data_IF_124238235876
#
_entry.id   IF_124238235876
#
_cell.length_a   1.000
_cell.length_b   1.000
_cell.length_c   1.000
_cell.angle_alpha   90.00
_cell.angle_beta   90.00
_cell.angle_gamma   90.00
#
_symmetry.space_group_name_H-M   'P 1'
#
loop_
_entity.id
_entity.type
_entity.pdbx_description
1 polymer ?
#
# COMPACT_ATOMS: atom_id res chain seq x y z
N UNK A 1 29.88 -59.98 -62.85
CA UNK A 1 29.40 -58.79 -63.97
C UNK A 1 28.54 -58.25 -62.80
N UNK A 2 28.97 -56.93 -62.15
CA UNK A 2 29.27 -55.56 -62.99
C UNK A 2 28.21 -54.64 -62.83
N UNK A 3 27.91 -53.60 -61.71
CA UNK A 3 27.39 -52.53 -62.02
C UNK A 3 26.85 -52.40 -60.42
N UNK A 4 26.91 -51.37 -59.49
CA UNK A 4 27.08 -49.70 -59.40
C UNK A 4 26.29 -48.88 -58.92
N UNK A 5 26.30 -48.75 -57.48
CA UNK A 5 25.79 -47.03 -57.30
C UNK A 5 23.57 -47.21 -57.06
N UNK A 6 23.79 -46.24 -55.61
CA UNK A 6 23.33 -45.34 -55.19
C UNK A 6 23.60 -44.77 -54.17
N UNK A 7 24.30 -44.39 -53.39
CA UNK A 7 24.43 -43.93 -51.66
C UNK A 7 23.30 -42.90 -51.97
N UNK A 8 21.91 -42.48 -51.34
CA UNK A 8 21.11 -41.44 -51.07
C UNK A 8 22.00 -40.79 -49.67
N UNK A 9 22.10 -39.59 -49.90
CA UNK A 9 22.72 -38.03 -49.07
C UNK A 9 21.09 -37.93 -48.80
N UNK A 10 20.49 -38.00 -47.39
CA UNK A 10 19.60 -37.34 -47.26
C UNK A 10 20.16 -36.12 -46.26
N UNK A 11 20.17 -34.80 -47.15
CA UNK A 11 20.32 -33.06 -46.51
C UNK A 11 19.01 -33.26 -45.59
N UNK A 12 19.66 -33.29 -44.17
CA UNK A 12 18.35 -33.01 -43.65
C UNK A 12 18.46 -30.87 -43.22
N UNK A 13 17.42 -30.52 -44.36
CA UNK A 13 17.30 -29.00 -43.91
C UNK A 13 16.96 -28.85 -42.41
N UNK A 14 17.43 -28.49 -41.38
CA UNK A 14 17.29 -28.04 -40.09
C UNK A 14 16.73 -26.97 -40.54
N UNK A 15 15.56 -26.50 -40.41
CA UNK A 15 15.12 -25.26 -40.61
C UNK A 15 14.96 -25.18 -39.25
N UNK A 16 15.85 -24.03 -38.67
CA UNK A 16 16.17 -23.03 -37.85
C UNK A 16 14.77 -21.86 -37.63
N UNK A 17 13.44 -22.41 -36.84
CA UNK A 17 12.66 -21.24 -36.27
C UNK A 17 13.21 -20.39 -35.59
N UNK A 18 13.80 -19.08 -36.23
CA UNK A 18 14.04 -18.26 -34.87
C UNK A 18 12.24 -17.28 -34.49
N UNK A 19 12.37 -18.23 -33.88
CA UNK A 19 11.03 -17.34 -32.64
C UNK A 19 11.80 -16.16 -32.34
N UNK A 20 10.91 -15.10 -32.60
CA UNK A 20 11.69 -13.91 -32.12
C UNK A 20 11.62 -13.90 -30.79
N UNK A 21 12.66 -13.89 -30.22
CA UNK A 21 13.70 -13.60 -28.87
C UNK A 21 12.45 -12.19 -28.44
N UNK A 22 11.44 -12.60 -27.30
CA UNK A 22 10.39 -11.72 -26.55
C UNK A 22 10.98 -10.63 -26.34
N UNK A 23 11.29 -9.75 -26.76
CA UNK A 23 12.47 -8.46 -26.64
C UNK A 23 11.61 -8.36 -24.86
N UNK A 24 12.76 -8.39 -23.90
CA UNK A 24 12.08 -8.10 -22.25
C UNK A 24 11.98 -6.67 -22.04
N UNK A 25 10.60 -6.36 -22.13
CA UNK A 25 9.79 -5.70 -22.12
C UNK A 25 10.70 -4.51 -20.35
N UNK A 26 11.27 -3.73 -20.43
CA UNK A 26 12.32 -3.03 -19.82
C UNK A 26 10.81 -2.04 -19.21
N UNK A 27 11.06 -1.99 -17.83
CA UNK A 27 10.28 -0.78 -17.28
C UNK A 27 11.28 0.59 -17.60
N UNK A 28 9.54 1.61 -17.97
CA UNK A 28 9.61 3.07 -17.66
C UNK A 28 11.00 3.64 -16.85
N UNK A 29 11.71 4.86 -16.93
CA UNK A 29 12.45 4.66 -15.54
C UNK A 29 11.31 5.96 -14.76
N UNK A 30 10.42 6.55 -15.31
CA UNK A 30 9.94 7.61 -14.83
C UNK A 30 8.83 7.26 -14.44
N UNK A 31 8.14 6.45 -15.37
CA UNK A 31 6.43 5.47 -14.88
C UNK A 31 6.79 4.17 -14.42
N UNK A 32 7.83 4.08 -13.57
CA UNK A 32 7.88 2.76 -12.72
C UNK A 32 7.58 3.03 -10.85
N UNK A 33 7.08 1.99 -10.84
CA UNK A 33 7.49 2.06 -8.92
C UNK A 33 6.01 2.89 -8.60
N UNK A 34 4.77 2.33 -8.98
CA UNK A 34 3.45 2.69 -8.93
C UNK A 34 3.16 1.81 -7.98
N UNK A 35 3.10 2.43 -6.57
CA UNK A 35 2.39 1.75 -5.44
C UNK A 35 1.20 1.62 -5.20
N UNK A 36 0.16 0.99 -4.64
CA UNK A 36 -1.25 1.25 -4.35
C UNK A 36 -1.33 2.05 -3.91
N UNK A 37 -2.04 2.93 -3.62
CA UNK A 37 -3.13 3.96 -2.90
C UNK A 37 -4.46 3.96 -1.89
N UNK A 38 -4.71 4.11 -1.06
CA UNK A 38 -5.68 4.07 -0.16
C UNK A 38 -5.80 5.79 0.37
N UNK A 39 -5.60 6.61 -0.89
CA UNK A 39 -5.99 7.64 -0.53
C UNK A 39 -7.16 8.53 -1.57
N UNK A 40 -7.68 7.89 -2.30
CA UNK A 40 -8.21 8.12 -3.25
C UNK A 40 -9.46 7.15 -3.47
N UNK A 41 -10.64 7.48 -3.58
CA UNK A 41 -11.85 6.87 -3.93
C UNK A 41 -12.33 7.55 -5.57
N UNK A 42 -12.38 6.64 -6.35
CA UNK A 42 -12.91 6.55 -7.65
C UNK A 42 -14.39 6.61 -7.95
N UNK A 43 -14.96 8.00 -8.50
CA UNK A 43 -16.76 7.91 -9.04
C UNK A 43 -16.52 8.11 -10.86
N UNK A 44 -17.59 7.43 -11.45
CA UNK A 44 -17.60 7.72 -12.54
C UNK A 44 -19.26 7.84 -12.70
N UNK A 45 -19.45 8.39 -14.13
CA UNK A 45 -20.73 9.11 -13.88
C UNK A 45 -21.95 9.56 -12.87
N UNK A 46 -20.85 9.85 -12.06
CA UNK A 46 -21.71 10.27 -10.30
C UNK A 46 -21.72 9.33 -9.53
N UNK A 47 -21.31 7.83 -10.22
CA UNK A 47 -21.38 6.25 -9.04
C UNK A 47 -20.35 6.33 -8.40
N UNK A 48 -19.76 6.00 -6.85
CA UNK A 48 -18.11 5.48 -6.51
C UNK A 48 -18.08 4.32 -7.11
N UNK A 49 -16.97 3.84 -7.39
CA UNK A 49 -16.35 2.78 -7.87
C UNK A 49 -15.64 1.79 -6.62
N UNK A 50 -15.91 1.36 -6.05
CA UNK A 50 -15.10 0.42 -4.79
C UNK A 50 -13.93 -0.66 -5.36
N UNK A 51 -14.16 -1.15 -6.90
CA UNK A 51 -13.02 -2.41 -7.40
C UNK A 51 -12.31 -1.51 -8.05
N UNK A 52 -12.11 0.05 -8.03
CA UNK A 52 -11.06 0.26 -8.92
C UNK A 52 -10.03 0.64 -8.02
N UNK A 53 -8.62 0.29 -8.72
CA UNK A 53 -7.31 0.13 -7.85
C UNK A 53 -6.29 1.30 -8.79
N UNK A 54 -6.22 2.09 -7.57
CA UNK A 54 -5.39 3.30 -7.29
C UNK A 54 -4.34 2.65 -7.41
N UNK A 55 -3.27 3.61 -7.77
CA UNK A 55 -2.05 3.79 -7.86
C UNK A 55 -0.95 5.22 -8.26
N UNK A 56 -0.14 5.25 -7.17
CA UNK A 56 0.61 6.31 -6.69
C UNK A 56 2.45 6.31 -7.19
N UNK A 57 2.63 7.47 -8.03
CA UNK A 57 4.20 6.94 -7.93
C UNK A 57 4.63 8.07 -7.62
N UNK A 58 5.67 8.67 -6.52
CA UNK A 58 6.09 9.68 -6.02
C UNK A 58 7.08 10.34 -7.07
N UNK A 59 7.84 9.34 -7.82
CA UNK A 59 8.75 10.05 -8.74
C UNK A 59 7.91 10.62 -10.07
N UNK A 60 6.81 9.83 -10.54
CA UNK A 60 6.25 10.80 -11.75
C UNK A 60 4.86 11.70 -11.48
N UNK A 61 4.79 11.90 -10.00
CA UNK A 61 3.52 12.93 -9.19
C UNK A 61 2.46 12.16 -10.01
N UNK A 62 2.21 11.32 -10.02
CA UNK A 62 1.45 10.67 -10.95
C UNK A 62 0.05 9.49 -10.28
N UNK A 63 -1.44 9.65 -11.10
CA UNK A 63 -1.82 8.61 -10.20
C UNK A 63 -2.26 7.62 -11.50
N UNK A 64 -2.20 5.91 -11.21
CA UNK A 64 -2.78 5.34 -12.31
C UNK A 64 -3.97 4.39 -11.67
N UNK A 65 -5.20 4.64 -12.45
CA UNK A 65 -6.26 4.27 -12.17
C UNK A 65 -6.68 2.70 -13.11
N UNK A 66 -6.88 1.79 -12.22
CA UNK A 66 -7.02 0.43 -13.55
C UNK A 66 -9.05 0.08 -12.50
N UNK A 67 -9.88 0.12 -13.60
CA UNK A 67 -10.59 0.07 -13.43
C UNK A 67 -11.61 -0.42 -14.38
N UNK A 68 -12.48 -1.26 -14.03
CA UNK A 68 -13.91 -1.93 -15.49
C UNK A 68 -14.17 -0.87 -15.99
N UNK A 69 -14.96 0.23 -15.80
CA UNK A 69 -15.34 1.21 -16.20
C UNK A 69 -14.45 2.49 -17.11
N UNK A 70 -13.42 2.14 -17.34
CA UNK A 70 -12.76 2.34 -18.70
C UNK A 70 -12.17 1.25 -19.44
N UNK A 71 -11.79 1.41 -20.55
CA UNK A 71 -11.38 0.20 -21.57
C UNK A 71 -9.54 0.40 -21.45
N UNK A 72 -9.59 0.95 -21.18
CA UNK A 72 -7.58 1.20 -20.63
C UNK A 72 -7.39 1.79 -19.27
N UNK A 73 -6.49 1.17 -18.45
CA UNK A 73 -5.65 2.06 -17.71
C UNK A 73 -5.61 3.79 -17.89
N UNK A 74 -5.83 4.42 -16.99
CA UNK A 74 -5.65 6.06 -17.05
C UNK A 74 -4.77 6.69 -16.23
N UNK A 75 -4.14 7.08 -16.80
CA UNK A 75 -2.83 7.55 -16.05
C UNK A 75 -3.05 9.28 -15.84
N UNK A 76 -3.16 9.66 -14.57
CA UNK A 76 -3.77 11.34 -14.07
C UNK A 76 -2.32 11.84 -13.80
N UNK A 77 -1.73 12.92 -14.88
CA UNK A 77 -0.21 13.73 -14.65
C UNK A 77 -0.88 14.70 -14.07
N UNK A 78 -0.67 14.55 -12.21
CA UNK A 78 -0.90 15.82 -11.69
C UNK A 78 -0.13 17.24 -12.22
N UNK A 79 1.24 17.21 -12.14
CA UNK A 79 1.81 18.22 -12.43
C UNK A 79 1.38 18.58 -14.18
N UNK A 80 1.54 17.74 -15.16
CA UNK A 80 0.96 18.48 -16.42
C UNK A 80 -0.56 18.48 -16.68
N UNK A 81 -1.48 18.22 -15.33
CA UNK A 81 -2.95 18.30 -15.26
C UNK A 81 -3.69 17.94 -16.80
N UNK A 82 -3.28 16.63 -16.60
CA UNK A 82 -3.48 15.74 -18.12
C UNK A 82 -4.38 14.11 -17.68
N UNK A 83 -5.29 13.80 -18.22
CA UNK A 83 -5.93 12.61 -18.13
C UNK A 83 -5.52 11.83 -19.68
N UNK A 84 -4.95 10.83 -19.51
CA UNK A 84 -4.04 9.74 -20.80
C UNK A 84 -4.53 8.34 -20.48
N UNK A 85 -4.63 7.63 -21.60
CA UNK A 85 -4.80 6.17 -21.54
C UNK A 85 -3.63 5.81 -21.36
N UNK A 86 -3.73 4.59 -21.14
CA UNK A 86 -1.80 3.39 -21.56
C UNK A 86 -2.43 2.34 -22.11
N UNK A 87 -1.83 1.78 -23.17
CA UNK A 87 -2.48 0.16 -23.23
C UNK A 87 -2.24 -0.82 -22.04
N UNK A 88 -3.03 -1.66 -21.73
CA UNK A 88 -3.16 -2.82 -20.70
C UNK A 88 -1.74 -3.34 -20.92
N UNK A 89 -1.48 -3.52 -22.22
CA UNK A 89 -0.28 -4.93 -22.24
C UNK A 89 1.07 -4.02 -22.02
N UNK A 90 1.01 -2.81 -21.81
CA UNK A 90 2.13 -1.71 -21.12
C UNK A 90 2.40 -1.12 -19.76
N UNK A 91 1.57 -2.29 -19.31
CA UNK A 91 0.94 -2.40 -17.76
C UNK A 91 1.46 -4.01 -16.88
N UNK A 92 2.47 -3.15 -16.45
CA UNK A 92 3.25 -4.77 -15.99
C UNK A 92 3.10 -4.70 -13.83
N UNK A 93 2.52 -5.53 -13.38
CA UNK A 93 2.25 -6.12 -11.75
C UNK A 93 3.16 -6.88 -11.81
N UNK A 94 4.05 -6.54 -10.90
CA UNK A 94 4.61 -7.15 -10.05
C UNK A 94 4.65 -8.11 -9.27
N UNK A 95 4.85 -9.12 -8.56
CA UNK A 95 4.42 -9.88 -7.61
C UNK A 95 4.30 -9.20 -6.37
N UNK A 96 4.99 -8.15 -6.01
CA UNK A 96 4.67 -7.35 -4.49
C UNK A 96 3.31 -6.33 -4.89
N UNK A 97 2.86 -6.47 -5.78
CA UNK A 97 2.01 -5.49 -6.20
C UNK A 97 2.09 -3.76 -6.69
N UNK A 98 3.48 -3.88 -7.11
CA UNK A 98 3.92 -2.32 -7.84
C UNK A 98 3.49 -2.52 -8.87
N UNK A 99 3.10 -1.63 -9.53
CA UNK A 99 2.88 -1.49 -11.44
C UNK A 99 3.20 -1.00 -11.52
N UNK A 100 4.54 -0.99 -13.02
CA UNK A 100 5.32 -0.49 -13.79
C UNK A 100 4.58 -0.63 -15.36
N UNK A 101 4.95 0.78 -15.73
CA UNK A 101 4.60 1.14 -16.94
C UNK A 101 5.85 0.81 -17.97
N UNK A 102 5.84 -0.14 -18.95
CA UNK A 102 6.50 -0.23 -19.55
C UNK A 102 7.43 0.91 -20.43
N UNK A 103 8.51 1.02 -21.07
CA UNK A 103 9.36 2.08 -21.89
C UNK A 103 8.92 2.74 -22.93
N UNK A 104 8.48 1.61 -23.53
CA UNK A 104 7.85 1.46 -25.41
C UNK A 104 6.44 1.86 -25.00
N UNK A 105 5.55 2.32 -23.72
CA UNK A 105 4.07 2.47 -23.50
C UNK A 105 4.06 3.87 -23.91
N UNK A 106 2.87 4.12 -24.94
CA UNK A 106 2.27 4.74 -25.65
C UNK A 106 0.98 5.50 -24.41
N UNK A 107 1.43 6.88 -24.05
CA UNK A 107 0.27 7.72 -23.28
C UNK A 107 -0.76 8.55 -23.99
N UNK A 108 -1.74 8.14 -24.60
CA UNK A 108 -2.86 8.82 -25.48
C UNK A 108 -4.00 9.40 -24.79
N UNK A 109 -3.51 10.79 -25.19
CA UNK A 109 -4.30 12.24 -24.53
C UNK A 109 -5.82 11.60 -24.23
N UNK A 110 -6.59 11.55 -23.47
CA UNK A 110 -7.72 11.43 -22.99
C UNK A 110 -8.49 12.62 -22.20
N UNK A 111 -8.22 13.64 -21.99
CA UNK A 111 -8.64 15.03 -21.56
C UNK A 111 -7.86 15.77 -20.49
N UNK A 112 -8.01 17.00 -20.33
CA UNK A 112 -7.43 17.89 -19.35
C UNK A 112 -8.16 17.60 -17.96
N UNK A 113 -7.05 17.23 -17.06
CA UNK A 113 -7.31 17.01 -15.58
C UNK A 113 -7.88 18.55 -14.94
N UNK A 114 -8.88 18.12 -14.16
CA UNK A 114 -9.22 19.58 -13.27
C UNK A 114 -9.06 18.85 -11.86
N UNK A 115 -8.29 19.71 -11.28
CA UNK A 115 -7.58 19.93 -10.05
C UNK A 115 -8.78 20.64 -9.23
N UNK A 116 -9.32 19.77 -8.58
CA UNK A 116 -10.66 20.57 -7.39
C UNK A 116 -9.55 20.54 -5.46
N UNK A 117 -10.35 20.92 -4.93
CA UNK A 117 -9.61 21.08 -3.56
C UNK A 117 -9.58 19.78 -3.07
N UNK A 118 -9.94 19.10 -2.78
CA UNK A 118 -9.98 17.22 -2.51
C UNK A 118 -9.79 16.62 -3.25
N UNK A 119 -9.41 16.72 -4.52
CA UNK A 119 -8.76 15.82 -5.79
C UNK A 119 -9.14 16.20 -7.52
N UNK A 120 -9.53 15.73 -8.06
CA UNK A 120 -9.54 15.67 -9.26
C UNK A 120 -10.83 15.48 -10.49
N UNK A 121 -10.95 15.99 -11.19
CA UNK A 121 -12.06 15.63 -12.40
C UNK A 121 -11.51 15.35 -13.57
N UNK A 122 -11.42 14.47 -14.52
CA UNK A 122 -11.90 13.93 -15.42
C UNK A 122 -12.43 13.48 -16.86
N UNK A 123 -12.19 13.28 -18.22
CA UNK A 123 -13.35 12.49 -18.58
C UNK A 123 -12.04 11.59 -19.69
N UNK A 124 -12.50 10.26 -19.43
CA UNK A 124 -12.12 8.74 -20.62
C UNK A 124 -13.42 9.01 -21.95
N UNK A 125 -13.30 9.47 -23.11
CA UNK A 125 -14.28 9.22 -23.76
C UNK A 125 -15.29 10.20 -23.52
N UNK A 126 -16.97 9.15 -23.37
CA UNK A 126 -18.00 9.71 -22.76
C UNK A 126 -18.42 9.26 -21.10
N UNK A 127 -17.05 9.49 -20.64
CA UNK A 127 -17.48 8.96 -18.97
C UNK A 127 -16.70 10.22 -18.34
N UNK A 128 -17.72 10.89 -17.66
CA UNK A 128 -17.04 11.88 -16.42
C UNK A 128 -16.83 11.09 -15.39
N UNK A 129 -15.71 10.77 -14.79
CA UNK A 129 -14.64 10.92 -13.91
C UNK A 129 -14.24 11.53 -12.53
N UNK A 130 -14.10 11.56 -11.61
CA UNK A 130 -14.00 12.01 -10.28
C UNK A 130 -12.93 11.36 -9.40
N UNK A 131 -11.51 11.86 -9.23
CA UNK A 131 -10.94 10.75 -7.90
C UNK A 131 -11.20 12.06 -7.00
N UNK A 132 -11.66 11.21 -5.75
CA UNK A 132 -11.91 12.42 -4.20
C UNK A 132 -11.22 11.69 -3.04
N UNK A 133 -10.75 12.61 -2.15
CA UNK A 133 -9.80 11.92 -1.13
C UNK A 133 -10.81 11.27 -0.04
N UNK A 134 -10.57 10.17 0.13
CA UNK A 134 -10.78 8.98 0.98
C UNK A 134 -11.04 9.80 2.15
N UNK A 135 -12.57 9.24 3.03
CA UNK A 135 -12.77 9.56 4.51
C UNK A 135 -12.16 9.27 5.80
N UNK A 136 -11.64 10.02 6.43
CA UNK A 136 -10.74 9.70 7.64
C UNK A 136 -11.65 8.53 8.10
N UNK A 137 -10.74 7.14 8.72
CA UNK A 137 -11.27 6.93 9.66
C UNK A 137 -11.33 7.36 11.15
N UNK A 138 -12.12 7.35 12.20
CA UNK A 138 -12.48 7.98 13.27
C UNK A 138 -13.14 7.08 13.99
N UNK A 139 -12.91 7.14 15.32
CA UNK A 139 -13.16 6.35 16.52
C UNK A 139 -12.46 4.89 16.42
N UNK A 140 -13.27 4.00 17.30
CA UNK A 140 -12.60 2.84 17.54
C UNK A 140 -12.39 2.14 16.07
N UNK A 141 -11.85 1.00 15.81
CA UNK A 141 -11.58 0.49 14.57
C UNK A 141 -10.43 -0.80 14.94
N UNK A 142 -10.81 -1.85 14.38
CA UNK A 142 -10.31 -3.15 14.25
C UNK A 142 -9.37 -3.06 13.47
N UNK A 143 -8.34 -4.01 13.34
CA UNK A 143 -6.75 -3.54 12.46
C UNK A 143 -7.78 -3.87 11.51
N UNK A 144 -8.51 -4.77 11.20
CA UNK A 144 -9.14 -5.39 9.42
C UNK A 144 -9.86 -4.22 9.19
N UNK A 145 -10.55 -3.53 10.07
CA UNK A 145 -11.08 -2.27 9.29
C UNK A 145 -10.32 -1.57 8.33
N UNK A 146 -8.69 -0.84 9.18
CA UNK A 146 -8.00 -0.35 8.83
C UNK A 146 -7.03 -1.18 7.63
N UNK A 147 -7.07 -2.60 7.54
CA UNK A 147 -6.96 -3.30 6.54
C UNK A 147 -7.82 -2.96 5.00
N UNK A 148 -9.08 -3.08 5.69
CA UNK A 148 -10.12 -2.98 4.22
C UNK A 148 -10.35 -1.68 4.09
N UNK A 149 -10.06 -0.45 4.61
CA UNK A 149 -9.98 0.96 4.07
C UNK A 149 -8.66 1.91 3.41
N UNK A 150 -7.52 0.72 3.51
CA UNK A 150 -6.51 1.41 2.94
C UNK A 150 -5.60 0.48 2.25
N UNK A 151 -5.88 -0.02 0.63
CA UNK A 151 -4.83 -0.64 -0.11
C UNK A 151 -3.47 -0.34 0.06
N UNK A 152 -3.31 0.70 0.17
CA UNK A 152 -1.52 0.83 1.27
C UNK A 152 -1.57 0.13 2.43
N UNK A 153 -2.30 0.27 3.10
CA UNK A 153 -1.92 -0.55 4.87
C UNK A 153 -1.58 -2.36 4.16
N UNK A 154 -2.54 -2.44 3.26
CA UNK A 154 -2.48 -4.29 3.15
C UNK A 154 -0.98 -4.41 2.29
N UNK A 155 -0.95 -3.46 1.54
CA UNK A 155 0.55 -3.32 0.76
C UNK A 155 2.01 -3.43 1.96
N UNK A 156 1.72 -2.48 2.54
CA UNK A 156 2.92 -2.27 3.76
C UNK A 156 3.33 -3.56 5.03
N UNK A 157 1.87 -3.37 5.45
CA UNK A 157 1.62 -5.18 6.21
C UNK A 157 2.09 -6.24 5.14
N UNK A 158 1.61 -6.38 4.39
CA UNK A 158 2.30 -7.83 3.28
C UNK A 158 3.61 -7.97 3.09
N UNK A 159 4.36 -6.77 2.83
CA UNK A 159 5.90 -6.49 2.87
C UNK A 159 6.84 -6.45 4.11
N UNK A 160 6.16 -6.20 5.56
CA UNK A 160 6.94 -6.58 6.98
C UNK A 160 7.35 -7.81 6.91
N UNK A 161 8.13 -7.86 7.66
CA UNK A 161 8.84 -9.08 8.00
C UNK A 161 9.35 -9.00 9.58
N UNK A 162 8.62 -9.33 10.82
CA UNK A 162 8.89 -9.05 11.75
C UNK A 162 9.84 -9.77 12.36
N UNK A 163 10.82 -9.60 13.33
CA UNK A 163 11.72 -10.24 14.01
C UNK A 163 10.93 -11.06 14.81
N UNK A 164 11.23 -12.56 14.24
CA UNK A 164 10.54 -13.51 14.55
C UNK A 164 10.84 -13.73 16.28
N UNK A 165 12.31 -13.61 17.25
CA UNK A 165 12.67 -13.00 18.15
C UNK A 165 11.57 -12.49 19.36
N UNK A 166 11.53 -11.45 19.13
CA UNK A 166 10.56 -10.49 19.34
C UNK A 166 8.89 -11.19 19.10
N UNK A 167 8.68 -11.60 18.22
CA UNK A 167 7.65 -12.03 18.32
C UNK A 167 7.22 -13.75 19.30
N UNK A 168 8.59 -14.61 19.19
CA UNK A 168 8.31 -15.46 20.03
C UNK A 168 8.19 -14.93 21.75
N UNK A 169 8.90 -13.79 22.17
CA UNK A 169 8.57 -13.29 23.10
C UNK A 169 7.37 -12.91 23.88
N UNK A 170 6.66 -12.53 22.70
CA UNK A 170 5.01 -11.28 22.94
C UNK A 170 4.41 -12.65 23.16
N UNK A 171 4.21 -13.75 22.00
CA UNK A 171 3.06 -14.44 21.93
C UNK A 171 3.79 -16.08 23.65
N UNK A 172 5.02 -15.68 24.13
CA UNK A 172 5.12 -16.13 25.28
C UNK A 172 4.21 -15.44 26.20
N UNK A 173 3.56 -14.26 26.41
CA UNK A 173 3.55 -13.37 27.31
C UNK A 173 2.24 -13.87 27.98
N UNK A 174 2.15 -14.26 29.35
CA UNK A 174 1.01 -14.50 30.23
C UNK A 174 0.37 -13.67 30.67
N UNK A 175 0.57 -11.94 31.01
CA UNK A 175 -0.12 -11.18 31.47
C UNK A 175 -1.44 -10.52 30.08
N UNK A 176 -2.31 -10.18 30.61
CA UNK A 176 -2.98 -9.48 29.46
C UNK A 176 -2.75 -7.77 29.02
N UNK A 177 -2.04 -8.08 27.72
CA UNK A 177 -1.65 -6.74 27.61
C UNK A 177 -2.68 -6.09 26.35
N UNK A 178 -2.82 -5.19 26.34
CA UNK A 178 -3.55 -4.07 26.16
C UNK A 178 -2.57 -3.23 24.98
N UNK A 179 -2.36 -2.86 23.69
CA UNK A 179 -2.03 -2.00 22.82
C UNK A 179 -2.48 -1.22 22.39
N UNK A 180 -2.94 -0.02 22.87
CA UNK A 180 -3.93 0.99 22.47
C UNK A 180 -2.99 1.91 21.49
N UNK A 181 -3.66 1.89 20.14
CA UNK A 181 -2.81 2.83 19.06
C UNK A 181 -3.57 3.92 18.80
N UNK A 182 -3.51 5.31 19.22
CA UNK A 182 -3.98 6.45 18.00
C UNK A 182 -3.15 6.67 16.99
N UNK A 183 -4.04 6.92 16.02
CA UNK A 183 -3.62 7.00 14.60
C UNK A 183 -4.29 7.78 13.95
N UNK A 184 -3.86 8.42 12.43
CA UNK A 184 -4.91 9.45 11.92
C UNK A 184 -4.60 8.72 10.59
N UNK A 185 -5.68 8.26 9.45
CA UNK A 185 -5.75 7.69 8.53
C UNK A 185 -5.15 8.66 7.36
N UNK A 186 -4.74 9.88 7.88
CA UNK A 186 -4.69 10.81 6.84
C UNK A 186 -3.20 11.41 7.12
N UNK A 187 -2.11 10.95 8.55
CA UNK A 187 -1.46 11.51 8.81
C UNK A 187 -0.04 10.78 7.71
N UNK A 188 0.78 11.13 7.02
CA UNK A 188 1.84 10.34 6.13
C UNK A 188 2.33 9.34 7.59
N UNK A 189 2.85 9.81 9.01
CA UNK A 189 3.88 9.40 9.54
C UNK A 189 3.14 7.79 9.85
N UNK A 190 1.53 7.96 10.09
CA UNK A 190 0.80 7.02 10.53
C UNK A 190 0.66 5.97 9.09
N UNK A 191 0.84 6.48 7.91
CA UNK A 191 0.60 5.36 6.68
C UNK A 191 1.74 4.33 6.21
N UNK A 192 2.81 5.02 7.20
CA UNK A 192 4.21 4.22 6.98
C UNK A 192 4.03 3.16 8.23
N UNK A 193 3.59 3.68 9.40
CA UNK A 193 4.19 2.86 10.29
C UNK A 193 3.04 2.50 11.33
N UNK A 194 1.89 2.49 11.04
CA UNK A 194 0.75 1.58 11.58
C UNK A 194 0.19 0.22 10.82
N UNK A 195 0.68 -0.17 9.60
CA UNK A 195 0.40 -1.03 8.74
C UNK A 195 1.63 -2.11 9.06
N UNK A 196 2.86 -1.46 10.13
CA UNK A 196 4.14 -2.62 10.27
C UNK A 196 3.09 -3.08 11.29
N UNK A 197 2.26 -2.89 12.55
CA UNK A 197 1.86 -3.43 14.06
C UNK A 197 0.49 -4.01 13.59
N UNK A 198 -0.09 -3.74 12.67
CA UNK A 198 -1.34 -4.48 11.78
C UNK A 198 -0.43 -6.09 11.93
N UNK A 199 0.46 -5.54 10.95
CA UNK A 199 1.17 -7.04 10.48
C UNK A 199 1.66 -8.25 11.92
N UNK A 200 1.82 -7.49 13.02
CA UNK A 200 2.70 -7.97 14.12
C UNK A 200 1.20 -8.54 15.09
N UNK A 201 -0.13 -8.24 15.04
CA UNK A 201 -1.36 -8.04 15.58
C UNK A 201 -1.80 -9.39 14.41
N UNK A 202 -1.59 -9.34 13.62
CA UNK A 202 -2.08 -10.98 12.97
C UNK A 202 -0.97 -11.73 12.92
N UNK A 203 0.47 -11.89 13.59
CA UNK A 203 1.14 -12.82 13.25
C UNK A 203 1.24 -12.82 15.48
N UNK A 204 -0.06 -12.20 15.95
CA UNK A 204 -0.02 -12.49 17.21
C UNK A 204 -1.70 -12.61 17.75
N UNK A 205 -2.29 -12.95 16.49
CA UNK A 205 -3.49 -13.57 16.99
C UNK A 205 -3.63 -14.72 17.66
N UNK A 206 -4.51 -14.83 18.79
CA UNK A 206 -4.81 -15.89 19.94
C UNK A 206 -3.56 -15.65 20.99
N UNK A 207 -3.15 -14.31 20.71
CA UNK A 207 -2.12 -14.81 21.82
C UNK A 207 -3.08 -13.55 23.49
N UNK A 208 -2.27 -13.54 23.99
CA UNK A 208 -2.84 -12.19 25.81
C UNK A 208 -2.68 -11.08 25.31
N UNK A 209 -2.33 -10.82 23.94
CA UNK A 209 -1.91 -9.08 23.55
C UNK A 209 -3.60 -8.96 22.75
N UNK A 210 -4.28 -7.83 23.31
CA UNK A 210 -5.36 -7.04 22.14
C UNK A 210 -4.51 -5.95 21.64
N UNK A 211 -4.84 -5.54 20.33
CA UNK A 211 -4.46 -4.79 19.89
C UNK A 211 -5.81 -3.44 19.38
N UNK A 212 -6.09 -2.51 19.89
CA UNK A 212 -6.90 -1.36 19.79
C UNK A 212 -6.36 -0.27 18.96
N UNK A 213 -7.17 0.21 18.09
CA UNK A 213 -7.35 1.27 17.43
C UNK A 213 -7.92 2.84 17.34
N UNK A 214 -7.38 3.63 17.55
CA UNK A 214 -8.41 4.99 17.89
C UNK A 214 -8.01 5.92 16.42
N UNK A 215 -8.90 6.04 15.59
CA UNK A 215 -8.83 6.74 14.50
C UNK A 215 -8.97 8.29 15.00
N UNK A 216 -8.30 8.83 15.00
CA UNK A 216 -8.28 10.75 14.71
C UNK A 216 -8.57 11.91 13.86
N UNK A 217 -9.81 12.78 13.81
CA UNK A 217 -9.92 13.66 13.18
C UNK A 217 -8.54 14.17 12.39
N UNK A 218 -8.65 15.04 11.12
CA UNK A 218 -7.77 16.04 10.81
C UNK A 218 -7.90 17.01 11.50
N UNK A 219 -6.90 17.41 11.98
CA UNK A 219 -6.30 19.26 12.81
C UNK A 219 -5.70 18.35 14.29
N UNK A 220 -5.46 19.18 15.21
CA UNK A 220 -5.26 19.33 16.27
C UNK A 220 -5.85 17.88 17.29
N UNK A 221 -4.96 16.82 17.41
CA UNK A 221 -5.16 15.71 18.21
C UNK A 221 -5.20 15.87 19.68
N UNK A 222 -4.55 16.51 20.17
CA UNK A 222 -4.33 16.95 21.58
C UNK A 222 -5.78 17.53 21.75
N UNK A 223 -6.66 18.19 20.95
CA UNK A 223 -7.83 19.04 21.39
C UNK A 223 -8.75 17.68 21.26
N UNK A 224 -9.06 16.82 20.80
CA UNK A 224 -9.43 14.79 21.04
C UNK A 224 -9.85 14.96 22.45
N UNK A 225 -11.26 14.58 22.80
CA UNK A 225 -11.16 14.22 24.37
C UNK A 225 -10.63 12.87 24.76
N UNK A 226 -10.63 11.72 23.91
CA UNK A 226 -10.13 11.01 24.03
C UNK A 226 -8.57 11.26 24.24
N UNK A 227 -7.92 12.05 23.60
CA UNK A 227 -6.58 12.03 22.60
C UNK A 227 -5.75 12.61 24.76
N UNK A 228 -6.98 13.60 24.96
CA UNK A 228 -6.74 14.34 26.56
C UNK A 228 -6.15 13.24 27.60
N UNK A 229 -7.38 12.19 27.27
CA UNK A 229 -7.98 11.34 28.31
C UNK A 229 -6.39 10.60 28.72
N UNK A 230 -5.98 9.84 27.64
CA UNK A 230 -4.34 9.20 27.58
C UNK A 230 -3.10 10.06 27.11
N UNK A 231 -3.09 11.69 27.56
CA UNK A 231 -1.99 12.54 27.04
C UNK A 231 -1.22 12.25 26.22
N UNK A 232 -2.18 12.18 24.83
CA UNK A 232 -1.74 11.94 23.42
C UNK A 232 -1.56 13.13 22.24
N UNK A 233 -0.56 13.99 22.40
CA UNK A 233 -0.57 14.99 21.93
C UNK A 233 -0.34 15.07 19.89
N UNK A 234 -0.13 13.76 19.91
CA UNK A 234 0.54 13.45 18.41
C UNK A 234 -0.06 12.15 17.84
N UNK A 235 0.12 11.86 16.84
CA UNK A 235 -0.33 10.56 16.17
C UNK A 235 1.13 10.47 15.00
N UNK A 236 1.43 8.72 14.66
CA UNK A 236 0.40 7.55 15.72
C UNK A 236 1.86 7.82 16.66
N UNK A 237 0.38 7.35 18.19
CA UNK A 237 1.11 7.03 19.32
C UNK A 237 0.67 6.02 19.45
N UNK A 238 1.16 4.78 20.41
CA UNK A 238 1.33 3.81 20.87
C UNK A 238 1.06 3.38 22.65
N UNK A 239 0.05 3.23 23.35
CA UNK A 239 0.91 3.29 24.47
C UNK A 239 0.18 1.23 24.92
N UNK A 240 1.19 1.23 25.50
CA UNK A 240 1.19 -0.68 26.25
C UNK A 240 0.58 -0.44 27.70
N UNK A 241 -0.45 -1.32 27.74
CA UNK A 241 -1.01 -1.03 29.08
C UNK A 241 -0.95 -2.96 29.41
N UNK A 242 -0.46 -3.20 30.52
CA UNK A 242 -0.20 -4.18 31.39
C UNK A 242 -1.30 -4.03 32.53
N UNK A 243 -2.27 -5.36 32.62
CA UNK A 243 -3.32 -5.79 33.95
C UNK A 243 -3.95 -4.44 33.96
N UNK A 244 -4.43 -2.97 33.14
CA UNK A 244 -5.06 -2.09 33.84
C UNK A 244 -3.71 -0.58 33.96
N UNK A 245 -2.62 -1.23 33.92
CA UNK A 245 -1.41 0.00 33.86
C UNK A 245 -0.61 0.33 32.70
N UNK A 246 -0.65 1.79 32.20
CA UNK A 246 0.47 1.72 31.14
C UNK A 246 1.77 1.38 31.90
N UNK A 247 2.49 0.93 30.86
CA UNK A 247 3.68 -0.03 30.99
C UNK A 247 4.81 1.09 30.17
N UNK A 248 4.27 1.55 29.67
CA UNK A 248 5.47 2.21 28.18
C UNK A 248 4.68 2.46 26.71
N UNK A 249 5.28 3.72 26.47
CA UNK A 249 4.50 3.57 25.01
C UNK A 249 5.47 3.33 23.55
N UNK A 250 5.04 3.35 22.60
CA UNK A 250 6.28 2.91 21.68
C UNK A 250 6.97 3.77 20.94
N UNK A 251 8.41 4.31 21.32
CA UNK A 251 8.98 5.28 20.91
C UNK A 251 9.46 5.54 19.54
N UNK A 252 9.18 6.92 19.49
CA UNK A 252 9.63 7.62 17.26
C UNK A 252 10.16 6.78 16.52
N UNK A 253 11.88 5.78 17.14
CA UNK A 253 12.11 5.18 16.66
C UNK A 253 11.96 3.54 16.66
N UNK A 254 11.24 3.27 17.41
CA UNK A 254 10.58 1.99 17.59
C UNK A 254 9.42 1.82 16.66
N UNK A 255 8.96 2.77 15.93
CA UNK A 255 7.91 2.39 14.54
C UNK A 255 8.58 1.75 13.75
N UNK A 256 9.67 1.59 13.33
CA UNK A 256 10.62 0.74 12.50
C UNK A 256 10.09 -0.79 12.80
N UNK A 257 10.24 -1.63 14.38
CA UNK A 257 10.43 -2.91 14.88
C UNK A 257 9.21 -2.48 15.87
N UNK A 258 8.04 -2.40 15.38
CA UNK A 258 7.05 -2.59 16.72
C UNK A 258 7.16 -3.48 17.47
N UNK A 259 7.22 -4.85 16.95
CA UNK A 259 7.13 -5.73 17.87
C UNK A 259 8.28 -5.87 18.60
N UNK A 260 9.55 -5.57 18.20
CA UNK A 260 10.56 -4.94 18.71
C UNK A 260 10.60 -4.04 20.54
N UNK A 261 10.31 -3.33 20.01
CA UNK A 261 9.78 -2.56 20.46
C UNK A 261 8.70 -2.66 21.85
N UNK A 262 7.51 -2.97 21.43
CA UNK A 262 6.73 -3.94 22.63
C UNK A 262 7.69 -5.30 23.43
N UNK A 263 8.33 -5.67 22.65
CA UNK A 263 8.88 -6.62 23.65
C UNK A 263 9.50 -6.33 24.50
N UNK A 264 10.59 -5.29 24.42
CA UNK A 264 11.39 -4.51 25.42
C UNK A 264 10.70 -3.68 26.41
N UNK A 265 9.23 -3.06 26.17
CA UNK A 265 8.80 -2.25 26.84
C UNK A 265 7.98 -4.04 27.99
N UNK A 266 7.58 -4.69 27.38
CA UNK A 266 7.54 -5.77 28.19
C UNK A 266 8.09 -6.41 29.45
N UNK A 267 9.70 -6.11 28.26
CA UNK A 267 10.91 -6.73 29.67
C UNK A 267 11.00 -5.57 30.41
N UNK A 268 10.65 -4.88 30.81
CA UNK A 268 10.76 -3.19 31.72
C UNK A 268 12.25 -2.52 31.28
N UNK A 269 12.29 -2.84 29.91
CA UNK A 269 13.32 -2.09 29.43
C UNK A 269 13.22 -0.44 28.49
N UNK A 270 11.93 -0.30 29.08
CA UNK A 270 11.28 1.74 28.40
C UNK A 270 11.30 2.03 29.70
N UNK A 271 12.70 3.13 29.46
CA UNK A 271 12.55 4.90 29.97
C UNK A 271 11.26 5.45 29.84
N UNK A 272 10.32 5.95 30.60
CA UNK A 272 9.04 6.64 30.31
C UNK A 272 9.61 7.76 28.99
N UNK A 273 8.67 7.45 28.39
CA UNK A 273 8.91 8.78 26.84
C UNK A 273 8.61 9.91 27.72
N UNK A 274 9.20 11.01 27.57
CA UNK A 274 9.15 12.18 28.35
C UNK A 274 8.08 12.40 27.79
N UNK A 275 7.15 12.73 28.31
CA UNK A 275 5.94 13.63 27.97
C UNK A 275 5.49 15.07 27.31
#
# INVERSE_FOLDING_TARGET
MNRRSASAVLLALAATICAPALRAQTPDALLSGFEPSGDWVLSVDGREVPTARLYFSKRAQAILIRSAEFPSPVLLDIAGRAAQTVDLMKVSERSDGVIDLLADAVLEPSGALAVTRTGATFSVGARKAEIASTPYLIGAKAGSDLLGHSAYYRFLAGKYVPDSGALGRLRGEKRNVRVLTFFGSWCPHCKEHVPLLLKVEQMLAGSKIDFDYRGMPGGRVSEQPEAKEWEVTGVPTTIVIVDGREVGRIPNGGWSQPEKALADILAGGATPASR
#
